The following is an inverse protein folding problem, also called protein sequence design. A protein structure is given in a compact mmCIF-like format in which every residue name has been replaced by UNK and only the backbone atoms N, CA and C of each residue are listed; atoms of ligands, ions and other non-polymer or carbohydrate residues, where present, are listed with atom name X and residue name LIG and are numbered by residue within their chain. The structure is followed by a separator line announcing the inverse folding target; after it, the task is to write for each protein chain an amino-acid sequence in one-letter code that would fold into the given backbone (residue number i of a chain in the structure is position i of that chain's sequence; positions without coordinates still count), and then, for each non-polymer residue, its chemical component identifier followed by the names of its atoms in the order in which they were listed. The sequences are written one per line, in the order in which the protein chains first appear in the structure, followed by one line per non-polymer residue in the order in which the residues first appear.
data_IF_828082649663
#
_entry.id   IF_828082649663
#
_cell.length_a   1.000
_cell.length_b   1.000
_cell.length_c   1.000
_cell.angle_alpha   90.00
_cell.angle_beta   90.00
_cell.angle_gamma   90.00
#
_symmetry.space_group_name_H-M   'P 1'
#
loop_
_entity.id
_entity.type
_entity.pdbx_description
1 polymer ?
#
# COMPACT_ATOMS: atom_id res chain seq x y z
N UNK A 1 46.75 -24.66 44.48
CA UNK A 1 46.42 -23.57 43.15
C UNK A 1 45.37 -24.13 42.64
N UNK A 2 44.39 -23.25 42.24
CA UNK A 2 43.30 -22.97 41.47
C UNK A 2 43.82 -22.65 39.98
N UNK A 3 43.33 -23.53 39.14
CA UNK A 3 43.27 -22.86 37.52
C UNK A 3 41.69 -22.07 37.30
N UNK A 4 41.96 -20.74 36.95
CA UNK A 4 40.88 -20.28 36.30
C UNK A 4 40.58 -20.66 34.99
N UNK A 5 39.71 -21.54 34.15
CA UNK A 5 39.60 -21.55 32.83
C UNK A 5 38.96 -20.03 32.41
N UNK A 6 39.40 -19.66 31.39
CA UNK A 6 39.23 -18.22 30.69
C UNK A 6 38.60 -18.43 29.64
N UNK A 7 36.88 -18.61 29.91
CA UNK A 7 36.26 -19.37 28.46
C UNK A 7 36.14 -17.40 27.69
N UNK A 8 36.79 -17.36 26.49
CA UNK A 8 36.76 -16.24 25.59
C UNK A 8 35.12 -16.73 24.90
N UNK A 9 34.33 -16.10 25.32
CA UNK A 9 32.88 -15.93 24.53
C UNK A 9 33.90 -15.14 23.14
N UNK A 10 33.90 -15.91 22.09
CA UNK A 10 33.82 -15.51 20.37
C UNK A 10 32.73 -14.73 20.38
N UNK A 11 32.11 -13.66 20.31
CA UNK A 11 30.92 -12.75 19.49
C UNK A 11 31.35 -12.76 17.97
N UNK A 12 30.92 -13.58 17.38
CA UNK A 12 31.02 -14.04 15.79
C UNK A 12 29.85 -13.03 15.14
N UNK A 13 30.23 -11.76 15.29
CA UNK A 13 29.04 -11.14 14.34
C UNK A 13 29.58 -11.41 13.16
N UNK A 14 27.71 -11.61 12.60
CA UNK A 14 27.63 -12.15 11.57
C UNK A 14 27.48 -11.07 10.89
N UNK A 15 27.84 -10.40 10.15
CA UNK A 15 27.72 -9.17 9.33
C UNK A 15 26.85 -9.89 8.33
N UNK A 16 25.41 -9.71 8.39
CA UNK A 16 24.53 -10.60 7.53
C UNK A 16 24.97 -8.93 6.41
N UNK A 17 25.56 -9.48 5.30
CA UNK A 17 25.09 -8.87 4.09
C UNK A 17 23.91 -8.32 3.88
N UNK A 18 23.02 -7.43 4.25
CA UNK A 18 21.60 -7.16 3.81
C UNK A 18 21.64 -6.74 2.65
N UNK A 19 20.85 -7.30 1.63
CA UNK A 19 20.02 -7.04 0.76
C UNK A 19 19.18 -6.10 1.61
N UNK A 20 19.26 -4.52 0.37
CA UNK A 20 19.16 -3.37 0.73
C UNK A 20 17.46 -3.12 0.94
N UNK A 21 16.76 -4.07 1.97
CA UNK A 21 15.52 -4.13 2.18
C UNK A 21 14.86 -3.03 2.82
N UNK A 22 13.88 -2.77 2.45
CA UNK A 22 12.87 -1.43 3.20
C UNK A 22 13.02 -1.67 4.53
N UNK A 23 13.20 -0.95 5.82
CA UNK A 23 13.57 -1.65 7.06
C UNK A 23 11.71 -1.20 7.64
N UNK A 24 10.94 -2.29 7.99
CA UNK A 24 9.80 -2.26 8.35
C UNK A 24 9.85 -1.56 9.68
N UNK A 25 8.79 -0.68 10.41
CA UNK A 25 8.02 -0.17 11.29
C UNK A 25 8.03 -1.57 11.79
N UNK A 26 8.31 -1.72 13.28
CA UNK A 26 8.23 -2.40 14.56
C UNK A 26 6.78 -2.13 15.11
N UNK A 27 5.81 -2.80 14.91
CA UNK A 27 4.47 -2.04 15.08
C UNK A 27 4.16 -3.15 16.49
N UNK A 28 3.33 -2.11 17.66
CA UNK A 28 2.86 -3.30 18.80
C UNK A 28 1.81 -3.17 18.69
N UNK A 29 1.27 -4.22 18.50
CA UNK A 29 -0.03 -4.74 18.19
C UNK A 29 -0.81 -4.79 19.48
N UNK A 30 -1.60 -4.10 19.88
CA UNK A 30 -2.63 -4.36 21.37
C UNK A 30 -2.87 -5.56 21.97
N UNK A 31 -3.33 -5.67 23.24
CA UNK A 31 -3.36 -7.42 23.21
C UNK A 31 -5.07 -7.59 23.13
N UNK A 32 -5.07 -8.42 22.52
CA UNK A 32 -6.32 -9.27 21.79
C UNK A 32 -7.02 -8.73 20.68
N UNK A 33 -5.86 -7.73 19.65
CA UNK A 33 -6.09 -7.97 18.28
C UNK A 33 -6.22 -9.24 17.77
N UNK A 34 -6.87 -9.96 16.79
CA UNK A 34 -6.63 -10.84 16.38
C UNK A 34 -6.18 -10.29 14.50
N UNK A 35 -5.37 -10.40 13.87
CA UNK A 35 -4.77 -9.86 12.56
C UNK A 35 -4.70 -10.87 11.91
N UNK A 36 -5.82 -11.16 10.69
CA UNK A 36 -5.67 -12.22 9.71
C UNK A 36 -4.18 -12.16 8.95
N UNK A 37 -3.86 -13.20 8.69
CA UNK A 37 -3.20 -13.88 7.63
C UNK A 37 -2.67 -12.83 6.37
N UNK A 38 -3.47 -12.63 5.90
CA UNK A 38 -3.76 -11.86 4.89
C UNK A 38 -3.79 -9.78 4.62
N UNK A 39 -3.69 -9.65 6.31
CA UNK A 39 -3.40 -7.94 6.56
C UNK A 39 -2.61 -7.95 7.35
N UNK A 40 -2.67 -6.26 7.56
CA UNK A 40 -1.83 -6.10 8.08
C UNK A 40 -2.22 -4.39 9.10
N UNK A 41 -1.55 -4.66 10.30
CA UNK A 41 -2.59 -4.00 11.41
C UNK A 41 -1.72 -2.39 11.18
N UNK A 42 -2.32 -1.00 11.11
CA UNK A 42 -1.79 -0.15 10.63
C UNK A 42 -2.00 0.51 11.78
N UNK A 43 -1.23 1.54 13.21
CA UNK A 43 -1.46 2.17 14.20
C UNK A 43 -1.78 3.05 14.39
N UNK A 44 -2.78 3.53 15.38
CA UNK A 44 -2.96 4.82 15.17
C UNK A 44 -2.00 5.69 15.40
N UNK A 45 -2.23 7.43 15.05
CA UNK A 45 -1.89 7.88 15.47
C UNK A 45 -1.24 9.12 14.51
N UNK A 46 -0.55 9.96 14.42
CA UNK A 46 -0.21 11.00 13.52
C UNK A 46 0.76 10.46 12.09
N UNK A 47 0.40 10.92 10.96
CA UNK A 47 1.64 10.93 9.84
C UNK A 47 1.40 12.23 9.15
N UNK A 48 2.30 12.46 8.41
CA UNK A 48 2.27 13.14 7.22
C UNK A 48 1.64 13.27 6.03
N UNK A 49 0.41 13.36 5.60
CA UNK A 49 -0.06 13.58 4.32
C UNK A 49 0.12 14.54 3.60
N UNK A 50 0.48 13.42 2.07
CA UNK A 50 0.70 14.77 0.99
C UNK A 50 2.21 15.13 0.64
N UNK A 51 2.68 15.74 0.15
CA UNK A 51 4.34 15.47 -0.43
C UNK A 51 4.60 17.30 -0.98
N UNK A 52 5.56 17.80 -0.91
CA UNK A 52 5.43 19.34 -1.24
C UNK A 52 5.80 19.50 -2.78
N UNK A 53 6.54 18.20 -3.49
CA UNK A 53 6.34 17.97 -4.94
C UNK A 53 5.46 17.47 -5.73
N UNK A 54 4.37 17.39 -5.01
CA UNK A 54 3.18 17.36 -5.90
C UNK A 54 2.15 18.28 -6.12
N UNK A 55 2.08 18.70 -7.43
CA UNK A 55 1.22 19.55 -7.70
C UNK A 55 -0.20 19.81 -7.40
N UNK A 56 -0.78 18.36 -6.90
CA UNK A 56 -2.03 18.76 -6.38
C UNK A 56 -2.12 18.41 -4.99
N UNK A 57 -1.17 17.85 -4.25
CA UNK A 57 -0.91 17.97 -2.84
C UNK A 57 -0.44 19.05 -1.92
N UNK A 58 -1.32 19.58 -1.17
CA UNK A 58 -0.72 20.70 -0.51
C UNK A 58 0.44 19.99 0.54
N UNK A 59 1.11 21.33 1.17
CA UNK A 59 2.61 21.14 1.55
C UNK A 59 1.75 20.14 2.63
N UNK A 60 3.03 19.13 3.29
CA UNK A 60 2.21 17.98 4.28
C UNK A 60 1.67 18.32 5.08
N UNK A 61 0.84 17.97 5.52
CA UNK A 61 -0.51 18.06 6.54
C UNK A 61 -0.52 17.24 7.58
N UNK A 62 -0.27 17.19 8.69
CA UNK A 62 -0.27 16.52 10.16
C UNK A 62 -2.00 15.67 10.25
N UNK A 63 -2.11 14.45 9.78
CA UNK A 63 -3.10 14.18 10.16
C UNK A 63 -2.86 12.76 11.39
N UNK A 64 -3.86 12.74 12.18
CA UNK A 64 -4.11 11.81 13.18
C UNK A 64 -5.55 10.68 12.96
N UNK A 65 -4.76 9.74 12.74
CA UNK A 65 -5.58 8.21 12.01
C UNK A 65 -5.60 6.91 12.78
N UNK A 66 -6.96 6.98 13.45
CA UNK A 66 -7.22 5.92 14.17
C UNK A 66 -6.70 4.60 13.26
N UNK A 67 -6.27 3.40 14.51
CA UNK A 67 -5.47 2.36 13.72
C UNK A 67 -6.80 1.53 13.20
N UNK A 68 -6.27 0.72 12.00
CA UNK A 68 -7.09 -0.02 11.09
C UNK A 68 -6.28 -1.29 10.30
N UNK A 69 -6.78 -2.16 9.72
CA UNK A 69 -6.30 -3.43 9.38
C UNK A 69 -6.65 -3.17 7.84
N UNK A 70 -5.73 -3.52 6.70
CA UNK A 70 -6.05 -3.38 5.43
C UNK A 70 -5.00 -4.43 4.78
N UNK A 71 -5.50 -4.44 3.91
CA UNK A 71 -4.89 -6.40 2.71
C UNK A 71 -3.50 -5.83 2.69
N UNK A 72 -2.94 -7.14 2.68
CA UNK A 72 -1.62 -7.08 2.57
C UNK A 72 -1.13 -6.70 0.98
N UNK A 73 -1.98 -7.71 0.28
CA UNK A 73 -1.76 -7.68 -0.86
C UNK A 73 -3.13 -6.89 -1.61
N UNK A 74 -2.94 -6.03 -2.92
CA UNK A 74 -3.79 -6.00 -3.74
C UNK A 74 -4.93 -7.51 -4.18
N UNK A 75 -6.26 -6.91 -4.27
CA UNK A 75 -7.05 -7.99 -4.21
C UNK A 75 -6.45 -8.70 -6.05
N UNK A 76 -6.48 -10.01 -6.09
CA UNK A 76 -6.26 -10.58 -6.83
C UNK A 76 -7.27 -10.75 -8.39
N UNK A 77 -6.86 -11.53 -9.22
CA UNK A 77 -8.15 -12.10 -10.44
C UNK A 77 -8.89 -13.02 -9.79
N UNK A 78 -8.02 -14.14 -9.34
CA UNK A 78 -8.63 -15.14 -8.29
C UNK A 78 -10.11 -15.19 -7.88
N UNK A 79 -9.03 -14.20 -6.69
CA UNK A 79 -10.36 -13.44 -5.44
C UNK A 79 -11.46 -12.79 -5.95
N UNK A 80 -11.17 -11.62 -6.79
CA UNK A 80 -12.10 -11.14 -7.46
C UNK A 80 -13.28 -11.79 -8.48
N UNK A 81 -13.00 -13.16 -8.94
CA UNK A 81 -13.54 -13.96 -9.47
C UNK A 81 -14.37 -14.97 -9.00
N UNK A 82 -13.83 -15.15 -7.92
CA UNK A 82 -14.81 -16.21 -6.95
C UNK A 82 -16.09 -15.08 -6.63
N UNK A 83 -16.21 -13.84 -6.13
CA UNK A 83 -17.35 -12.64 -6.13
C UNK A 83 -17.77 -13.01 -7.75
N UNK A 84 -17.42 -12.15 -8.58
CA UNK A 84 -17.86 -12.19 -10.07
C UNK A 84 -17.42 -13.13 -10.83
N UNK A 85 -18.66 -14.44 -11.06
CA UNK A 85 -18.39 -15.03 -11.95
C UNK A 85 -18.13 -14.86 -13.17
N UNK A 86 -18.29 -14.39 -13.71
CA UNK A 86 -18.24 -13.53 -15.05
C UNK A 86 -16.95 -12.41 -15.55
N UNK A 87 -16.62 -12.28 -14.38
CA UNK A 87 -15.15 -12.08 -14.67
C UNK A 87 -14.14 -12.63 -15.39
N UNK A 88 -13.15 -12.52 -16.55
CA UNK A 88 -12.70 -13.12 -17.36
C UNK A 88 -10.96 -12.14 -17.01
N UNK A 89 -10.34 -13.93 -16.84
CA UNK A 89 -8.53 -13.47 -17.18
C UNK A 89 -8.42 -14.62 -17.47
N UNK A 90 -6.67 -14.54 -17.68
CA UNK A 90 -5.89 -15.54 -18.29
C UNK A 90 -5.60 -16.62 -16.64
N UNK A 91 -5.75 -17.74 -16.95
CA UNK A 91 -5.14 -18.49 -15.67
C UNK A 91 -3.62 -18.46 -15.03
N UNK A 92 -2.98 -18.16 -15.90
CA UNK A 92 -1.20 -17.72 -15.30
C UNK A 92 -1.14 -16.45 -15.13
N UNK A 93 -2.14 -15.84 -15.00
CA UNK A 93 -2.57 -14.40 -14.27
C UNK A 93 -3.61 -14.43 -12.83
N UNK A 94 -3.62 -15.50 -12.38
CA UNK A 94 -4.61 -15.64 -11.38
C UNK A 94 -3.69 -14.58 -10.00
N UNK A 95 -2.94 -14.82 -9.80
CA UNK A 95 -2.48 -13.69 -9.02
C UNK A 95 -2.03 -12.21 -8.96
N UNK A 96 -2.44 -11.98 -10.50
CA UNK A 96 -2.25 -10.45 -10.65
C UNK A 96 -3.13 -9.69 -10.00
N UNK A 97 -3.03 -8.78 -9.81
CA UNK A 97 -4.31 -7.44 -9.42
C UNK A 97 -5.65 -7.39 -10.33
N UNK A 98 -6.77 -7.69 -9.85
CA UNK A 98 -7.86 -7.50 -10.32
C UNK A 98 -8.24 -6.38 -10.96
N UNK A 99 -8.02 -6.05 -12.11
CA UNK A 99 -8.30 -4.97 -13.01
C UNK A 99 -9.46 -4.20 -13.76
N UNK A 100 -9.95 -3.42 -14.32
CA UNK A 100 -11.05 -3.31 -15.26
C UNK A 100 -11.85 -2.69 -14.01
N UNK A 101 -12.15 -3.60 -13.02
CA UNK A 101 -12.87 -3.29 -11.93
C UNK A 101 -13.23 -1.66 -11.90
N UNK A 102 -14.93 -1.83 -11.51
CA UNK A 102 -15.38 -0.17 -11.45
C UNK A 102 -15.38 0.45 -9.73
N UNK A 103 -15.77 1.39 -9.56
CA UNK A 103 -15.78 1.53 -8.04
C UNK A 103 -16.84 1.15 -7.08
N UNK A 104 -17.95 1.02 -8.00
CA UNK A 104 -19.27 0.20 -7.88
C UNK A 104 -18.81 -1.42 -7.52
N UNK A 105 -18.30 -1.97 -8.14
CA UNK A 105 -17.49 -3.32 -7.95
C UNK A 105 -16.37 -3.46 -7.20
N UNK A 106 -15.95 -2.98 -6.95
CA UNK A 106 -14.90 -2.65 -5.89
C UNK A 106 -15.58 -2.88 -4.30
N UNK A 107 -16.59 -1.77 -4.14
CA UNK A 107 -17.10 -1.70 -3.15
C UNK A 107 -18.00 -2.69 -2.78
N UNK A 108 -18.75 -3.31 -3.82
CA UNK A 108 -19.50 -4.62 -3.53
C UNK A 108 -18.54 -6.03 -3.28
N UNK A 109 -17.72 -5.80 -3.76
CA UNK A 109 -16.71 -7.05 -3.82
C UNK A 109 -16.07 -6.66 -2.07
N UNK A 110 -15.13 -5.62 -1.62
CA UNK A 110 -15.68 -5.31 0.15
C UNK A 110 -16.70 -6.32 1.19
N UNK A 111 -17.64 -5.60 0.46
CA UNK A 111 -18.48 -5.98 1.31
C UNK A 111 -19.13 -7.00 1.61
N UNK A 112 -18.90 -7.65 0.03
CA UNK A 112 -18.81 -9.56 0.21
C UNK A 112 -18.01 -10.09 0.97
N UNK A 113 -16.72 -9.44 1.13
CA UNK A 113 -15.88 -9.72 1.91
C UNK A 113 -15.72 -9.75 3.34
N UNK A 114 -16.56 -8.70 3.79
CA UNK A 114 -17.01 -8.70 5.19
C UNK A 114 -16.07 -7.62 5.51
N UNK A 115 -15.13 -6.46 3.94
CA UNK A 115 -14.42 -5.64 4.56
C UNK A 115 -14.73 -4.47 3.84
N UNK A 116 -14.41 -3.43 3.99
CA UNK A 116 -14.72 -2.08 2.80
C UNK A 116 -13.38 -1.61 2.33
N UNK A 117 -13.66 -0.57 1.47
CA UNK A 117 -12.55 0.16 0.27
C UNK A 117 -11.72 1.16 1.83
N UNK A 118 -10.48 1.36 1.66
CA UNK A 118 -9.98 2.21 2.60
C UNK A 118 -10.35 3.54 2.15
N UNK A 119 -10.08 4.27 3.31
CA UNK A 119 -10.37 5.84 3.09
C UNK A 119 -8.82 6.33 2.30
N UNK A 120 -8.76 7.19 1.65
CA UNK A 120 -7.59 8.01 1.15
C UNK A 120 -6.54 8.31 2.32
N UNK A 121 -6.48 8.90 3.54
CA UNK A 121 -5.77 9.31 4.54
C UNK A 121 -5.46 7.80 5.21
N UNK A 122 -6.37 6.91 5.31
CA UNK A 122 -5.74 5.04 5.31
C UNK A 122 -4.35 4.50 4.47
N UNK A 123 -5.00 4.73 3.03
CA UNK A 123 -4.17 4.13 2.30
C UNK A 123 -2.90 5.08 2.21
N UNK A 124 -2.92 6.89 2.17
CA UNK A 124 -1.64 6.94 2.12
C UNK A 124 -0.57 6.50 3.53
N UNK A 125 -1.49 6.35 4.61
CA UNK A 125 -0.45 6.30 6.39
C UNK A 125 -0.25 4.92 5.48
N UNK A 126 -0.67 3.53 5.10
CA UNK A 126 -0.04 2.55 4.97
C UNK A 126 0.88 2.28 3.75
N UNK A 127 0.73 3.15 2.95
CA UNK A 127 1.67 3.40 1.69
C UNK A 127 2.93 4.12 2.47
N UNK A 128 3.08 5.23 3.40
CA UNK A 128 4.27 5.98 3.12
C UNK A 128 4.84 6.37 4.63
N UNK A 129 3.80 5.82 5.93
CA UNK A 129 4.19 5.33 6.81
C UNK A 129 3.77 6.31 7.55
N UNK A 130 4.80 7.13 8.74
CA UNK A 130 4.39 8.35 9.34
C UNK A 130 5.51 9.61 9.68
N UNK A 131 6.51 9.72 8.67
CA UNK A 131 7.82 10.18 8.54
C UNK A 131 7.76 11.01 7.35
N UNK A 132 6.70 11.17 6.85
CA UNK A 132 6.54 11.91 5.60
C UNK A 132 7.13 11.59 4.17
N UNK A 133 7.88 10.41 4.02
CA UNK A 133 8.44 9.75 2.71
C UNK A 133 8.08 9.97 1.61
N UNK A 134 8.44 10.30 0.93
CA UNK A 134 7.98 10.17 -0.76
C UNK A 134 6.83 9.24 -1.47
N UNK A 135 7.82 7.96 -1.30
CA UNK A 135 7.26 6.73 -1.61
C UNK A 135 7.05 5.37 -0.73
N UNK A 136 6.34 4.91 -0.96
CA UNK A 136 6.14 3.58 -0.10
C UNK A 136 7.51 2.95 0.73
N UNK A 137 8.83 3.20 -0.03
CA UNK A 137 10.06 2.67 -0.30
C UNK A 137 11.09 3.61 0.66
N UNK A 138 11.81 3.42 1.17
CA UNK A 138 12.45 4.41 1.76
C UNK A 138 14.02 5.03 0.56
N UNK A 139 14.07 4.16 -0.57
CA UNK A 139 15.57 4.56 -1.03
C UNK A 139 14.51 5.04 -2.17
N UNK A 140 15.57 6.37 -2.50
CA UNK A 140 15.36 7.41 -3.61
C UNK A 140 15.83 5.76 -4.80
N UNK A 141 14.87 5.04 -5.36
CA UNK A 141 14.44 4.71 -6.41
C UNK A 141 14.18 5.57 -7.01
N UNK A 142 15.00 6.49 -7.88
CA UNK A 142 13.77 7.01 -9.04
C UNK A 142 13.61 5.99 -9.37
N UNK A 143 11.97 6.26 -9.71
CA UNK A 143 10.80 5.09 -10.52
C UNK A 143 11.82 4.77 -11.14
N UNK A 144 11.58 3.11 -11.13
CA UNK A 144 12.50 2.78 -12.41
C UNK A 144 12.23 3.27 -13.93
N UNK A 145 11.39 3.38 -14.13
CA UNK A 145 10.93 4.24 -15.08
C UNK A 145 10.99 5.58 -15.61
N UNK A 146 11.84 6.16 -15.32
CA UNK A 146 12.71 7.56 -16.05
C UNK A 146 11.64 8.03 -17.34
N UNK A 147 10.83 6.85 -18.09
CA UNK A 147 9.63 7.57 -18.95
C UNK A 147 8.79 5.92 -18.82
N UNK A 148 7.81 6.41 -18.55
CA UNK A 148 7.07 5.41 -18.06
C UNK A 148 6.26 4.94 -19.86
N UNK A 149 6.47 4.30 -20.57
CA UNK A 149 6.07 3.83 -21.31
C UNK A 149 5.83 2.42 -20.94
N UNK A 150 4.54 2.24 -20.70
CA UNK A 150 3.74 0.49 -20.59
C UNK A 150 3.96 -0.45 -19.19
N UNK A 151 4.07 0.59 -18.43
CA UNK A 151 3.90 -0.54 -16.93
C UNK A 151 3.45 -2.02 -17.27
N UNK A 152 3.71 -3.00 -17.34
CA UNK A 152 3.05 -4.30 -17.38
C UNK A 152 2.67 -4.27 -15.60
N UNK A 153 1.32 -4.98 -15.25
CA UNK A 153 0.95 -4.70 -14.41
C UNK A 153 1.55 -6.80 -13.30
N UNK A 154 2.13 -6.50 -12.60
CA UNK A 154 3.42 -8.40 -11.70
C UNK A 154 2.37 -8.61 -10.66
N UNK A 155 2.48 -9.79 -10.52
CA UNK A 155 1.79 -10.72 -9.76
C UNK A 155 2.00 -9.92 -8.10
N UNK A 156 0.97 -9.86 -7.51
CA UNK A 156 0.41 -9.11 -5.88
C UNK A 156 1.90 -9.00 -5.22
N UNK A 157 2.03 -10.00 -4.81
CA UNK A 157 3.57 -10.68 -4.39
C UNK A 157 4.92 -10.25 -4.24
N UNK A 158 4.95 -9.68 -5.76
CA UNK A 158 6.12 -8.98 -6.46
C UNK A 158 6.94 -7.74 -5.45
N UNK A 159 8.15 -7.22 -5.84
CA UNK A 159 8.20 -6.42 -5.48
C UNK A 159 8.73 -6.06 -3.67
N UNK A 160 9.32 -7.06 -3.33
CA UNK A 160 9.47 -6.89 -1.88
C UNK A 160 10.30 -5.56 -1.48
N UNK A 161 11.78 -5.13 -2.04
CA UNK A 161 12.10 -4.00 -1.94
C UNK A 161 11.14 -2.81 -2.12
N UNK A 162 10.02 -3.06 -2.41
CA UNK A 162 9.37 -1.54 -2.71
C UNK A 162 7.70 -1.80 -1.57
N UNK A 163 8.24 -2.84 -0.44
CA UNK A 163 6.92 -2.49 0.27
C UNK A 163 6.98 -1.93 1.29
N UNK A 164 5.54 -1.00 1.47
CA UNK A 164 5.68 -0.54 2.68
C UNK A 164 6.22 -0.51 4.02
N UNK A 165 6.03 0.54 4.58
CA UNK A 165 7.20 0.74 6.20
C UNK A 165 6.26 -0.14 6.61
N UNK A 166 4.95 -0.37 6.73
CA UNK A 166 4.37 -1.57 7.53
C UNK A 166 3.83 -2.87 6.98
N UNK A 167 4.23 -3.23 5.65
CA UNK A 167 4.95 -4.33 5.26
C UNK A 167 3.65 -4.75 4.22
N UNK A 168 2.64 -3.88 3.49
CA UNK A 168 1.81 -3.52 2.82
C UNK A 168 2.67 -3.30 1.01
N UNK A 169 2.39 -4.43 0.29
CA UNK A 169 2.83 -4.69 -1.21
C UNK A 169 1.67 -3.86 -2.28
N UNK A 170 2.02 -3.27 -3.27
CA UNK A 170 1.00 -2.57 -4.39
C UNK A 170 1.40 -1.46 -4.09
N UNK A 171 1.79 -0.50 -2.81
CA UNK A 171 1.38 1.10 -2.39
C UNK A 171 2.45 1.77 -3.57
N UNK A 172 1.92 2.20 -4.24
CA UNK A 172 2.80 3.20 -4.92
C UNK A 172 3.06 3.08 -6.52
N UNK A 173 2.90 1.43 -6.91
CA UNK A 173 2.88 0.76 -8.25
C UNK A 173 2.08 -0.10 -8.41
N UNK A 174 2.59 -0.82 -9.57
CA UNK A 174 0.99 -2.07 -10.04
C UNK A 174 -0.07 -1.18 -10.72
N UNK A 175 -1.25 -1.30 -9.90
CA UNK A 175 -2.25 -0.51 -10.73
C UNK A 175 -2.62 0.68 -9.55
N UNK A 176 -4.02 1.10 -10.21
CA UNK A 176 -5.06 2.08 -9.21
C UNK A 176 -5.65 1.51 -8.66
N UNK A 177 -5.70 2.10 -7.48
CA UNK A 177 -6.52 1.31 -6.22
C UNK A 177 -7.38 2.19 -5.56
N UNK A 178 -9.16 1.75 -5.85
CA UNK A 178 -10.04 2.95 -5.20
C UNK A 178 -9.86 3.26 -3.71
N UNK A 179 -10.46 4.17 -3.53
CA UNK A 179 -10.65 4.65 -2.01
C UNK A 179 -12.07 5.52 -1.68
N UNK A 180 -12.17 5.18 -0.73
CA UNK A 180 -13.90 5.46 -0.55
C UNK A 180 -14.05 6.95 -0.87
N UNK A 181 -13.35 8.08 -0.65
CA UNK A 181 -13.05 9.18 -0.59
C UNK A 181 -13.44 9.59 -1.92
N UNK A 182 -14.33 10.84 -1.80
CA UNK A 182 -14.56 11.35 -3.33
C UNK A 182 -13.11 12.66 -3.21
N UNK A 183 -13.18 12.70 -4.28
CA UNK A 183 -11.95 13.65 -4.92
C UNK A 183 -12.86 15.10 -4.87
N UNK A 184 -12.06 16.10 -4.01
CA UNK A 184 -12.60 17.43 -4.02
C UNK A 184 -10.97 18.33 -4.21
N UNK A 185 -11.40 19.53 -4.68
CA UNK A 185 -10.25 19.95 -4.96
C UNK A 185 -10.81 21.51 -4.55
N UNK A 186 -10.08 22.88 -4.04
CA UNK A 186 -9.88 23.85 -4.00
C UNK A 186 -11.10 24.81 -5.59
N UNK A 187 -10.75 23.61 -6.75
CA UNK A 187 -11.17 23.99 -7.90
C UNK A 187 -12.58 23.36 -8.03
N UNK A 188 -12.87 22.61 -7.23
CA UNK A 188 -14.51 21.61 -7.80
C UNK A 188 -15.75 22.56 -7.41
N UNK A 189 -15.94 22.32 -8.25
CA UNK A 189 -17.61 23.08 -8.77
C UNK A 189 -18.61 22.44 -7.02
N UNK A 190 -19.03 23.62 -6.61
CA UNK A 190 -20.49 22.51 -5.89
C UNK A 190 -21.26 21.76 -6.31
N UNK A 191 -21.43 21.42 -8.22
CA UNK A 191 -21.86 21.15 -9.06
C UNK A 191 -20.81 19.47 -9.24
N UNK A 192 -19.61 19.45 -9.04
CA UNK A 192 -19.40 18.62 -9.45
C UNK A 192 -18.42 17.43 -8.05
N UNK A 193 -18.92 18.03 -6.35
CA UNK A 193 -18.88 17.44 -5.72
C UNK A 193 -19.52 15.87 -5.64
N UNK A 194 -18.90 14.94 -5.16
CA UNK A 194 -19.36 13.54 -5.28
C UNK A 194 -19.61 13.08 -6.76
N UNK A 195 -18.64 13.43 -7.77
CA UNK A 195 -18.60 13.06 -8.85
C UNK A 195 -17.38 12.09 -9.42
N UNK A 196 -16.45 12.16 -8.41
CA UNK A 196 -15.03 11.73 -9.37
C UNK A 196 -14.39 11.18 -7.23
N UNK A 197 -14.40 9.79 -7.36
CA UNK A 197 -13.83 8.72 -6.75
C UNK A 197 -12.20 9.09 -6.49
N UNK A 198 -11.53 9.41 -5.27
CA UNK A 198 -9.96 9.29 -5.25
C UNK A 198 -9.94 7.46 -5.63
N UNK A 199 -8.33 8.13 -6.67
CA UNK A 199 -7.48 6.90 -6.96
C UNK A 199 -6.14 6.81 -6.17
N UNK A 200 -5.77 5.81 -5.93
CA UNK A 200 -3.96 5.80 -5.19
C UNK A 200 -3.36 4.82 -6.14
N UNK A 201 -2.02 5.14 -6.27
CA UNK A 201 -1.45 4.07 -6.36
C UNK A 201 -0.68 4.19 -8.02
N UNK A 202 -0.74 2.87 -8.78
CA UNK A 202 -0.03 2.93 -10.02
C UNK A 202 0.89 4.05 -10.61
N UNK A 203 1.13 2.88 -11.99
CA UNK A 203 2.47 3.74 -12.04
C UNK A 203 2.41 3.77 -13.80
N UNK A 204 0.91 4.28 -14.41
CA UNK A 204 0.40 4.34 -15.64
C UNK A 204 0.14 6.03 -15.60
N UNK A 205 0.71 6.97 -16.25
CA UNK A 205 0.57 8.06 -16.93
C UNK A 205 -1.59 8.45 -17.57
N UNK A 206 -1.45 7.25 -17.74
CA UNK A 206 -2.99 6.98 -18.40
C UNK A 206 -4.03 7.37 -16.81
N UNK A 207 -4.21 8.83 -16.94
CA UNK A 207 -5.39 9.47 -16.71
C UNK A 207 -6.61 8.63 -17.00
N UNK A 208 -6.86 7.32 -16.84
CA UNK A 208 -7.94 6.69 -16.61
C UNK A 208 -8.87 6.79 -15.73
N UNK A 209 -9.42 8.38 -15.77
CA UNK A 209 -10.72 8.83 -14.66
C UNK A 209 -11.95 7.54 -15.66
N UNK A 210 -11.80 6.39 -14.86
CA UNK A 210 -12.81 5.71 -15.25
C UNK A 210 -14.19 6.51 -14.39
N UNK A 211 -14.94 6.81 -15.61
CA UNK A 211 -16.33 7.30 -14.80
C UNK A 211 -17.40 6.14 -14.67
#
# INVERSE_FOLDING_TARGET
MRRFLLVVFLLIFFFACGKDGVEQIKVNIPEGIIIPDDMVYIPSGNFIMGHSDSPDTKKGKIINQEAFLIDRFEVTREQFSNFKRDYRFHPKKSNFPASMVTFKQAEEYCKWNGRRLPTETEWEKSARGSDGRKWAWKKYYEHPNNGFSGFIPEAVDRREEWISPYGVYGMGHNVWEWTSDWYISEKTSKADRNRYKVIRGGLTQTHTVIK
#
